data_IF_514993005507
#
_entry.id   IF_514993005507
#
_cell.length_a   1.000
_cell.length_b   1.000
_cell.length_c   1.000
_cell.angle_alpha   90.00
_cell.angle_beta   90.00
_cell.angle_gamma   90.00
#
_symmetry.space_group_name_H-M   'P 1'
#
loop_
_entity.id
_entity.type
_entity.pdbx_description
1 polymer ?
#
# COMPACT_ATOMS: atom_id res chain seq x y z
N UNK A 1 26.37 -0.54 -25.96
CA UNK A 1 25.10 -0.96 -25.08
C UNK A 1 24.37 -0.33 -24.97
N UNK A 2 22.96 -0.14 -24.86
CA UNK A 2 22.25 0.85 -24.30
C UNK A 2 22.22 1.25 -22.70
N UNK A 3 21.83 2.57 -22.76
CA UNK A 3 22.24 2.97 -21.35
C UNK A 3 20.59 2.48 -20.32
N UNK A 4 20.91 2.19 -19.17
CA UNK A 4 19.95 2.13 -18.42
C UNK A 4 18.79 3.71 -18.61
N UNK A 5 19.33 4.68 -19.07
CA UNK A 5 18.41 5.53 -18.88
C UNK A 5 17.91 5.87 -20.38
N UNK A 6 18.19 5.33 -20.91
CA UNK A 6 17.64 5.07 -22.58
C UNK A 6 16.44 3.86 -23.03
N UNK A 7 16.65 2.54 -21.84
CA UNK A 7 16.34 1.92 -21.75
C UNK A 7 14.79 2.14 -20.57
N UNK A 8 14.95 2.77 -19.80
CA UNK A 8 14.29 3.42 -18.85
C UNK A 8 13.19 4.21 -19.69
N UNK A 9 13.54 5.01 -20.65
CA UNK A 9 12.72 5.93 -21.41
C UNK A 9 11.98 5.37 -22.57
N UNK A 10 12.56 4.27 -22.76
CA UNK A 10 11.78 4.00 -24.03
C UNK A 10 10.36 2.58 -22.99
N UNK A 11 10.81 2.15 -22.25
CA UNK A 11 9.78 1.59 -21.40
C UNK A 11 8.65 2.64 -20.79
N UNK A 12 9.21 3.59 -20.43
CA UNK A 12 8.29 4.89 -19.95
C UNK A 12 7.59 4.98 -21.16
N UNK A 13 8.05 5.43 -22.14
CA UNK A 13 7.16 5.62 -23.11
C UNK A 13 6.21 4.48 -23.92
N UNK A 14 6.44 3.42 -23.61
CA UNK A 14 5.75 2.83 -23.95
C UNK A 14 4.18 2.63 -23.27
N UNK A 15 4.59 2.09 -22.17
CA UNK A 15 3.71 2.56 -21.10
C UNK A 15 2.39 3.73 -21.12
N UNK A 16 3.03 4.97 -21.31
CA UNK A 16 2.50 6.33 -21.74
C UNK A 16 1.48 6.39 -22.78
N UNK A 17 2.28 5.52 -24.02
CA UNK A 17 1.34 5.36 -24.92
C UNK A 17 0.13 4.15 -25.14
N UNK A 18 0.43 3.59 -24.16
CA UNK A 18 -0.33 2.19 -23.83
C UNK A 18 -1.90 3.02 -23.31
N UNK A 19 -1.54 3.39 -22.03
CA UNK A 19 -2.36 4.36 -21.03
C UNK A 19 -3.24 5.35 -21.87
N UNK A 20 -2.34 6.23 -22.48
CA UNK A 20 -2.98 6.76 -23.73
C UNK A 20 -3.89 6.26 -24.47
N UNK A 21 -4.22 5.09 -24.71
CA UNK A 21 -5.05 4.06 -25.59
C UNK A 21 -4.50 4.42 -26.94
N UNK A 22 -3.58 5.02 -27.45
CA UNK A 22 -2.61 4.83 -28.45
C UNK A 22 -1.70 3.39 -28.98
N UNK A 23 -1.37 3.07 -30.23
CA UNK A 23 -0.89 1.75 -30.64
C UNK A 23 0.91 2.44 -30.23
N UNK A 24 1.34 1.33 -28.98
CA UNK A 24 3.23 1.51 -29.29
C UNK A 24 3.27 0.39 -29.74
N UNK A 25 4.80 0.41 -29.41
CA UNK A 25 6.34 -0.55 -29.78
C UNK A 25 5.84 -1.77 -30.14
N UNK A 26 5.29 -2.68 -28.61
CA UNK A 26 4.70 -3.53 -28.61
C UNK A 26 4.03 -3.53 -27.20
N UNK A 27 2.99 -4.66 -26.75
CA UNK A 27 2.49 -4.90 -25.66
C UNK A 27 3.34 -4.94 -24.60
N UNK A 28 3.11 -3.94 -23.58
CA UNK A 28 3.99 -3.80 -22.23
C UNK A 28 3.93 -5.01 -21.70
N UNK A 29 4.64 -5.59 -20.92
CA UNK A 29 4.68 -6.57 -19.94
C UNK A 29 5.43 -6.04 -18.42
N UNK A 30 3.76 -6.05 -17.54
CA UNK A 30 4.18 -5.20 -16.36
C UNK A 30 3.97 -6.84 -15.17
N UNK A 31 4.62 -6.82 -13.68
CA UNK A 31 4.43 -7.43 -12.63
C UNK A 31 3.90 -6.85 -11.97
N UNK A 32 3.14 -7.50 -10.91
CA UNK A 32 3.64 -7.36 -9.64
C UNK A 32 3.55 -8.44 -8.60
N UNK A 33 5.04 -8.67 -8.77
CA UNK A 33 5.52 -10.04 -7.52
C UNK A 33 5.56 -10.02 -6.36
N UNK A 34 5.36 -8.90 -5.90
CA UNK A 34 5.80 -8.25 -4.20
C UNK A 34 6.60 -9.11 -3.66
N UNK A 35 6.06 -10.06 -2.61
CA UNK A 35 6.85 -11.27 -1.49
C UNK A 35 7.63 -12.39 -2.57
N UNK A 36 6.90 -12.76 -3.50
CA UNK A 36 7.75 -13.46 -4.56
C UNK A 36 9.47 -13.15 -4.96
N UNK A 37 9.62 -12.20 -5.13
CA UNK A 37 10.84 -11.56 -5.19
C UNK A 37 12.03 -12.24 -4.11
N UNK A 38 11.30 -11.99 -3.03
CA UNK A 38 12.39 -12.80 -1.77
C UNK A 38 12.76 -14.30 -2.24
N UNK A 39 11.40 -14.45 -1.70
CA UNK A 39 11.32 -16.48 -2.70
C UNK A 39 12.22 -16.47 -3.56
N UNK A 40 12.09 -15.81 -4.39
CA UNK A 40 13.02 -15.92 -6.15
C UNK A 40 14.73 -16.13 -5.64
N UNK A 41 15.06 -15.21 -4.76
CA UNK A 41 16.14 -14.45 -4.29
C UNK A 41 16.89 -16.04 -3.87
N UNK A 42 15.93 -16.25 -3.03
CA UNK A 42 16.35 -17.67 -1.76
C UNK A 42 16.98 -16.48 -0.72
N UNK A 43 16.24 -15.58 -0.16
CA UNK A 43 16.11 -14.53 0.83
C UNK A 43 14.96 -14.71 2.28
N UNK A 44 14.99 -13.35 3.18
CA UNK A 44 14.10 -13.80 3.81
C UNK A 44 13.05 -12.03 3.85
N UNK A 45 11.86 -12.19 4.50
CA UNK A 45 11.68 -10.81 4.71
C UNK A 45 12.39 -10.07 5.90
N UNK A 46 12.71 -11.07 6.88
CA UNK A 46 13.65 -10.41 8.14
C UNK A 46 15.05 -9.85 7.60
N UNK A 47 15.42 -10.33 6.88
CA UNK A 47 16.87 -10.11 6.24
C UNK A 47 16.34 -8.31 5.48
N UNK A 48 15.67 -8.62 3.89
CA UNK A 48 15.02 -7.31 3.61
C UNK A 48 14.36 -6.22 4.85
N UNK A 49 13.89 -6.16 5.43
CA UNK A 49 13.81 -5.50 7.06
C UNK A 49 14.90 -4.98 7.52
N UNK A 50 16.05 -5.52 7.39
CA UNK A 50 17.58 -5.18 8.45
C UNK A 50 17.75 -3.99 7.84
N UNK A 51 18.03 -4.07 6.33
CA UNK A 51 18.93 -3.42 5.58
C UNK A 51 18.00 -3.37 3.79
N UNK A 52 17.92 -2.16 3.69
CA UNK A 52 16.95 -1.24 2.61
C UNK A 52 17.60 -1.53 1.39
N UNK A 53 19.16 -1.60 1.62
CA UNK A 53 20.11 -2.00 -0.31
C UNK A 53 19.90 -3.32 -0.12
N UNK A 54 19.98 -4.23 0.36
CA UNK A 54 19.52 -5.57 0.38
C UNK A 54 18.55 -5.86 -0.14
N UNK A 55 17.53 -5.51 0.32
CA UNK A 55 16.16 -5.39 0.00
C UNK A 55 16.19 -5.11 -1.65
N UNK A 56 16.65 -4.14 -1.93
CA UNK A 56 16.73 -3.66 -3.61
C UNK A 56 17.46 -4.86 -4.58
N UNK A 57 18.66 -5.01 -3.70
CA UNK A 57 19.52 -6.05 -4.40
C UNK A 57 18.51 -7.69 -4.44
N UNK A 58 17.93 -7.68 -3.61
CA UNK A 58 17.06 -9.36 -3.72
C UNK A 58 15.98 -8.90 -4.84
N UNK A 59 14.76 -7.76 -4.58
CA UNK A 59 14.10 -7.36 -5.39
C UNK A 59 14.28 -7.26 -6.97
N UNK A 60 15.73 -6.64 -7.50
CA UNK A 60 16.55 -6.81 -8.60
C UNK A 60 16.60 -7.87 -9.24
N UNK A 61 16.95 -9.25 -8.23
CA UNK A 61 17.44 -10.40 -9.13
C UNK A 61 16.05 -11.05 -9.86
N UNK A 62 14.81 -11.15 -9.63
CA UNK A 62 14.18 -11.26 -10.47
C UNK A 62 14.13 -10.24 -11.55
N UNK A 63 13.89 -9.10 -11.95
CA UNK A 63 14.09 -8.31 -12.81
C UNK A 63 15.27 -8.74 -13.84
N UNK A 64 16.07 -9.05 -13.18
CA UNK A 64 17.72 -9.04 -14.60
C UNK A 64 17.25 -11.08 -14.75
N UNK A 65 16.44 -11.69 -14.40
CA UNK A 65 16.43 -13.10 -14.91
C UNK A 65 15.03 -12.96 -15.82
N UNK A 66 14.12 -12.02 -15.44
CA UNK A 66 12.83 -12.20 -16.22
C UNK A 66 12.70 -10.66 -17.04
N UNK A 67 12.08 -10.67 -18.09
CA UNK A 67 12.44 -9.43 -18.90
C UNK A 67 10.47 -9.21 -18.16
N UNK A 68 10.73 -7.51 -18.05
CA UNK A 68 9.64 -6.71 -17.56
C UNK A 68 9.78 -5.54 -18.16
N UNK A 69 8.70 -4.87 -18.81
CA UNK A 69 8.53 -3.23 -18.90
C UNK A 69 8.49 -2.21 -17.79
N UNK A 70 8.10 -2.86 -16.75
CA UNK A 70 8.03 -2.06 -15.50
C UNK A 70 7.50 -3.13 -14.24
N UNK A 71 7.57 -2.21 -12.95
CA UNK A 71 6.79 -3.08 -11.97
C UNK A 71 6.37 -2.48 -11.52
N UNK A 72 5.08 -2.80 -10.34
CA UNK A 72 4.45 -2.70 -9.18
C UNK A 72 5.40 -2.15 -7.98
N UNK A 73 6.52 -2.64 -7.72
CA UNK A 73 7.03 -2.23 -6.13
C UNK A 73 8.98 -2.50 -6.68
N UNK A 74 9.70 -2.54 -6.04
CA UNK A 74 11.45 -2.78 -5.50
C UNK A 74 10.93 -3.05 -4.44
N UNK A 75 10.00 -2.86 -3.59
CA UNK A 75 10.80 -3.33 -2.38
C UNK A 75 9.25 -3.51 -1.50
N UNK A 76 9.44 -4.02 -0.21
CA UNK A 76 8.42 -4.72 0.64
C UNK A 76 7.55 -3.30 0.95
N UNK A 77 6.05 -3.83 0.40
CA UNK A 77 5.13 -2.75 0.36
C UNK A 77 4.29 -2.66 1.73
N UNK A 78 4.96 -2.85 2.66
CA UNK A 78 3.82 -3.11 3.94
C UNK A 78 5.13 -2.11 4.68
N UNK A 79 4.36 -1.34 5.55
CA UNK A 79 5.24 -0.11 6.57
C UNK A 79 5.27 -1.61 8.07
N UNK A 80 6.10 -2.52 7.70
CA UNK A 80 6.08 -3.42 9.17
C UNK A 80 6.40 -2.93 10.03
N UNK A 81 7.16 -2.02 9.92
CA UNK A 81 7.73 -0.85 11.44
C UNK A 81 6.79 -0.13 12.40
N UNK A 82 5.92 0.44 11.25
CA UNK A 82 4.69 1.29 12.00
C UNK A 82 3.73 0.62 12.69
N UNK A 83 3.58 -1.44 12.17
CA UNK A 83 2.69 -1.98 12.74
C UNK A 83 3.40 -2.51 13.76
N UNK A 84 4.07 -2.74 14.41
CA UNK A 84 5.23 -3.13 15.38
C UNK A 84 5.30 -1.63 16.30
N UNK A 85 5.66 -0.49 16.12
CA UNK A 85 5.43 0.67 16.89
C UNK A 85 3.88 0.98 17.86
N UNK A 86 2.70 0.62 16.61
CA UNK A 86 1.69 0.84 17.04
C UNK A 86 1.10 -0.73 17.82
N UNK A 87 1.49 -1.53 18.33
CA UNK A 87 1.72 -3.11 18.51
C UNK A 87 0.50 -3.44 18.09
N UNK A 88 0.33 -3.53 17.24
CA UNK A 88 -0.18 -4.27 15.82
C UNK A 88 -0.07 -5.37 14.74
N UNK A 89 -0.78 -6.30 14.95
CA UNK A 89 -0.63 -7.62 14.33
C UNK A 89 -1.46 -7.73 13.05
N UNK A 90 -2.01 -6.83 12.34
CA UNK A 90 -2.60 -6.88 10.71
C UNK A 90 -1.62 -7.27 10.38
N UNK A 91 -0.21 -7.58 10.00
CA UNK A 91 0.43 -7.95 9.59
C UNK A 91 1.74 -8.75 9.88
N UNK A 92 1.95 -9.98 9.47
CA UNK A 92 3.08 -11.03 10.23
C UNK A 92 3.62 -11.93 8.96
N UNK A 93 4.87 -12.38 9.22
CA UNK A 93 5.84 -13.14 8.83
C UNK A 93 5.14 -14.57 8.52
N UNK A 94 4.78 -15.16 7.80
CA UNK A 94 4.92 -16.97 7.53
C UNK A 94 6.01 -17.55 8.05
N UNK A 95 5.35 -18.72 8.13
CA UNK A 95 6.50 -19.81 8.41
C UNK A 95 7.84 -19.82 7.59
N UNK A 96 7.54 -20.13 6.18
CA UNK A 96 8.64 -19.78 5.54
C UNK A 96 9.32 -19.08 5.52
N UNK A 97 9.35 -17.67 6.45
CA UNK A 97 10.12 -16.44 6.00
C UNK A 97 10.30 -15.35 4.99
N UNK A 98 9.63 -16.39 4.07
CA UNK A 98 9.18 -14.99 2.59
C UNK A 98 7.95 -14.41 2.21
N UNK A 99 6.97 -15.12 3.13
CA UNK A 99 5.40 -14.53 3.22
C UNK A 99 4.87 -13.61 3.48
N UNK A 100 4.51 -12.45 3.45
CA UNK A 100 3.54 -10.96 4.37
C UNK A 100 2.53 -11.37 3.95
N UNK A 101 1.58 -12.07 5.89
CA UNK A 101 0.13 -12.21 5.66
C UNK A 101 -0.47 -11.26 6.56
N UNK A 102 -1.60 -11.43 5.97
CA UNK A 102 -2.50 -10.30 6.59
C UNK A 102 -3.67 -11.49 7.77
N UNK A 103 -3.67 -10.66 9.02
CA UNK A 103 -4.56 -11.04 9.77
C UNK A 103 -5.68 -10.04 10.06
N UNK A 104 -7.19 -10.27 9.85
CA UNK A 104 -8.33 -9.92 9.42
C UNK A 104 -8.38 -9.05 10.62
N UNK A 105 -8.72 -7.67 10.86
CA UNK A 105 -9.23 -7.01 12.07
C UNK A 105 -10.38 -5.99 11.82
N UNK A 106 -11.84 -6.51 12.21
CA UNK A 106 -12.60 -6.03 12.39
C UNK A 106 -13.54 -5.03 13.45
N UNK A 107 -12.95 -3.90 13.89
CA UNK A 107 -12.99 -2.97 14.60
C UNK A 107 -14.77 -2.48 15.06
N UNK A 108 -15.05 -2.34 13.68
CA UNK A 108 -16.35 -1.06 13.81
C UNK A 108 -17.45 -2.72 13.91
N UNK A 109 -18.54 -2.32 14.64
CA UNK A 109 -19.73 -2.89 14.95
C UNK A 109 -20.90 -2.16 13.79
N UNK A 110 -21.77 -3.31 13.70
CA UNK A 110 -22.73 -3.25 12.23
C UNK A 110 -23.76 -2.03 12.97
N UNK A 111 -23.73 -1.46 14.40
CA UNK A 111 -24.55 -0.59 14.59
C UNK A 111 -23.97 0.75 14.76
N UNK A 112 -22.50 0.76 14.24
CA UNK A 112 -22.22 2.37 13.92
C UNK A 112 -21.78 2.88 12.93
N UNK A 113 -22.31 2.22 11.57
CA UNK A 113 -22.58 2.75 10.64
C UNK A 113 -23.11 4.13 10.67
N UNK A 114 -24.02 4.57 11.47
CA UNK A 114 -24.39 5.77 11.50
C UNK A 114 -23.43 7.18 11.65
N UNK A 115 -22.83 6.45 13.25
CA UNK A 115 -21.78 7.58 13.49
C UNK A 115 -20.39 7.45 12.40
N UNK A 116 -20.65 6.20 11.98
CA UNK A 116 -19.24 6.60 10.92
C UNK A 116 -19.49 7.21 9.67
N UNK A 117 -20.65 7.10 9.32
CA UNK A 117 -20.86 7.88 8.30
C UNK A 117 -21.13 9.27 7.95
N UNK A 118 -21.75 9.79 9.50
CA UNK A 118 -21.97 10.82 9.80
C UNK A 118 -20.26 12.00 9.46
N UNK A 119 -19.58 10.99 9.94
CA UNK A 119 -18.02 11.79 10.33
C UNK A 119 -16.59 10.83 9.96
N UNK A 120 -16.15 10.53 9.19
CA UNK A 120 -15.30 8.86 8.65
C UNK A 120 -14.13 9.18 10.24
N UNK A 121 -13.56 10.57 9.10
CA UNK A 121 -12.51 10.87 10.49
C UNK A 121 -12.50 10.87 11.67
N UNK A 122 -13.50 11.94 12.10
CA UNK A 122 -13.33 11.33 13.56
C UNK A 122 -13.61 10.29 14.30
N UNK A 123 -14.06 9.49 13.58
CA UNK A 123 -15.01 8.55 14.18
C UNK A 123 -13.25 7.25 14.18
N UNK A 124 -12.77 7.64 12.51
CA UNK A 124 -11.73 6.60 12.85
C UNK A 124 -10.85 7.03 13.80
N UNK A 125 -10.41 8.55 14.01
CA UNK A 125 -9.19 8.72 14.84
C UNK A 125 -10.13 8.23 16.32
N UNK A 126 -10.92 8.67 16.99
CA UNK A 126 -11.99 8.49 17.95
C UNK A 126 -12.29 6.90 18.67
N UNK A 127 -12.44 6.25 17.81
CA UNK A 127 -13.06 5.21 18.08
C UNK A 127 -12.54 4.19 17.73
N UNK A 128 -12.25 4.14 16.37
CA UNK A 128 -11.20 2.88 15.55
C UNK A 128 -10.28 2.35 16.03
N UNK A 129 -8.95 3.71 15.84
CA UNK A 129 -7.63 3.86 15.71
C UNK A 129 -7.74 3.49 17.86
N UNK A 130 -8.54 3.92 18.54
CA UNK A 130 -8.22 3.53 20.08
C UNK A 130 -8.48 2.33 19.98
N UNK A 131 -9.09 1.24 19.44
CA UNK A 131 -9.52 -0.23 19.50
C UNK A 131 -8.37 -0.92 18.81
N UNK A 132 -7.65 -0.21 17.72
CA UNK A 132 -7.07 -1.26 16.83
C UNK A 132 -5.37 -1.17 17.32
N UNK A 133 -4.83 -0.06 17.99
CA UNK A 133 -3.53 0.18 18.29
C UNK A 133 -3.50 0.50 19.85
N UNK A 134 -3.40 -0.45 20.81
CA UNK A 134 -3.13 -0.33 22.27
C UNK A 134 -2.27 1.05 22.71
N UNK A 135 -1.46 1.16 22.02
CA UNK A 135 -0.51 2.58 22.30
C UNK A 135 -1.06 3.79 22.10
N UNK A 136 -1.78 4.11 20.89
CA UNK A 136 -3.14 5.30 20.99
C UNK A 136 -4.09 5.35 22.23
N UNK A 137 -4.48 4.56 22.77
CA UNK A 137 -5.49 4.60 24.05
C UNK A 137 -4.62 4.74 25.61
N UNK A 138 -3.29 4.61 25.29
CA UNK A 138 -3.14 5.52 26.16
C UNK A 138 -3.02 6.82 26.93
N UNK A 139 -2.87 7.22 28.41
CA UNK A 139 -2.68 8.49 28.34
C UNK A 139 -1.71 9.30 28.09
N UNK A 140 -1.88 10.56 27.96
CA UNK A 140 -1.29 11.26 27.77
C UNK A 140 0.47 11.56 28.61
N UNK A 141 1.76 11.59 28.68
CA UNK A 141 2.10 11.52 27.03
C UNK A 141 2.61 10.35 26.29
N UNK A 142 2.28 9.18 26.69
CA UNK A 142 2.08 7.95 26.45
C UNK A 142 1.69 7.47 24.61
N UNK A 143 0.39 8.17 24.19
CA UNK A 143 -0.40 8.15 22.98
C UNK A 143 0.27 9.14 22.07
N UNK A 144 0.72 9.90 22.25
CA UNK A 144 1.64 11.07 21.55
C UNK A 144 2.81 10.78 21.10
N UNK A 145 3.85 9.60 21.69
CA UNK A 145 5.37 9.39 21.82
C UNK A 145 4.83 8.27 20.70
N UNK A 146 3.50 7.02 20.97
CA UNK A 146 3.42 6.37 19.76
C UNK A 146 3.31 6.80 18.61
N UNK A 147 2.45 8.03 18.60
CA UNK A 147 1.82 8.82 17.56
C UNK A 147 3.26 9.89 16.54
N UNK A 148 4.08 9.94 16.98
CA UNK A 148 5.09 10.02 16.86
C UNK A 148 5.99 9.08 16.25
N UNK A 149 6.34 7.92 16.77
CA UNK A 149 7.13 7.05 16.12
C UNK A 149 6.79 6.32 15.38
N UNK A 150 4.74 5.97 15.46
CA UNK A 150 4.56 5.90 13.96
C UNK A 150 4.91 6.84 12.98
N UNK A 151 4.85 8.05 12.81
CA UNK A 151 4.81 9.11 11.67
C UNK A 151 6.22 9.09 11.41
N UNK A 152 7.32 9.10 12.68
CA UNK A 152 9.01 8.29 11.90
C UNK A 152 9.16 7.01 11.23
N UNK A 153 8.15 6.28 11.72
CA UNK A 153 8.53 4.81 10.77
C UNK A 153 7.71 4.87 9.76
N UNK A 154 6.60 5.97 9.59
CA UNK A 154 5.94 5.94 8.09
C UNK A 154 7.07 6.73 7.17
N UNK A 155 7.93 7.66 7.56
CA UNK A 155 8.50 8.51 6.69
C UNK A 155 9.50 8.12 6.03
N UNK A 156 10.29 7.22 7.34
CA UNK A 156 10.94 6.06 6.89
C UNK A 156 10.84 5.16 5.69
N UNK A 157 9.82 4.70 5.59
CA UNK A 157 8.93 3.48 4.80
C UNK A 157 8.70 4.05 3.69
N UNK A 158 8.46 5.75 3.47
CA UNK A 158 7.70 6.20 2.08
C UNK A 158 9.15 6.62 1.59
N UNK A 159 10.42 6.67 2.33
CA UNK A 159 11.37 7.56 1.57
C UNK A 159 12.20 6.08 1.43
N UNK A 160 11.86 4.69 1.63
CA UNK A 160 12.77 3.33 0.83
C UNK A 160 11.99 3.57 -0.21
N UNK A 161 10.67 3.57 -0.41
CA UNK A 161 9.69 3.36 -1.38
C UNK A 161 10.47 4.14 -2.49
N UNK A 162 10.69 5.78 -2.30
CA UNK A 162 11.60 6.66 -3.39
C UNK A 162 12.79 5.86 -3.30
N UNK A 163 13.51 5.51 -2.66
CA UNK A 163 14.74 5.04 -2.91
C UNK A 163 14.78 3.78 -4.35
N UNK A 164 13.90 2.63 -3.84
CA UNK A 164 13.72 1.79 -4.02
C UNK A 164 13.41 1.88 -5.84
N UNK A 165 12.69 2.86 -5.66
CA UNK A 165 11.88 3.19 -7.53
C UNK A 165 13.25 4.04 -7.84
N UNK A 166 14.12 5.04 -7.58
CA UNK A 166 15.38 5.20 -7.84
C UNK A 166 16.28 3.97 -8.51
N UNK A 167 16.56 3.62 -7.56
CA UNK A 167 17.48 2.06 -7.35
C UNK A 167 17.15 1.54 -8.80
N UNK A 168 15.77 1.21 -9.25
CA UNK A 168 15.07 0.44 -10.40
C UNK A 168 15.68 0.91 -11.31
N UNK A 169 15.32 2.38 -11.67
CA UNK A 169 15.66 3.12 -12.76
C UNK A 169 17.45 3.26 -13.35
N UNK A 170 18.06 3.44 -11.85
CA UNK A 170 19.75 3.78 -12.21
C UNK A 170 20.30 2.38 -12.24
N UNK A 171 19.59 1.27 -11.97
CA UNK A 171 20.72 -0.03 -12.28
C UNK A 171 19.69 -0.98 -13.21
N UNK A 172 18.13 -0.98 -13.84
CA UNK A 172 17.89 -1.72 -14.22
C UNK A 172 17.04 -0.80 -15.28
N UNK A 173 16.87 0.46 -15.42
CA UNK A 173 16.43 1.03 -16.33
C UNK A 173 14.72 0.96 -16.18
N UNK A 174 14.50 0.10 -15.51
CA UNK A 174 13.18 0.11 -15.13
C UNK A 174 12.31 0.94 -14.47
N UNK A 175 10.95 1.38 -15.15
CA UNK A 175 9.83 2.42 -14.63
C UNK A 175 9.01 1.13 -13.07
N UNK A 176 9.04 2.25 -11.82
CA UNK A 176 8.30 1.76 -11.17
C UNK A 176 6.74 2.46 -11.01
N UNK A 177 5.76 1.27 -11.22
CA UNK A 177 4.55 2.19 -11.07
C UNK A 177 3.20 2.39 -10.04
N UNK A 178 4.15 1.85 -8.76
CA UNK A 178 3.49 2.57 -7.65
C UNK A 178 3.50 3.66 -7.46
N UNK A 179 2.11 4.53 -7.46
CA UNK A 179 1.81 5.77 -6.60
C UNK A 179 0.78 5.57 -5.41
N UNK A 180 0.18 6.32 -5.38
CA UNK A 180 -0.85 6.13 -3.93
C UNK A 180 -1.77 5.46 -3.96
N UNK A 181 -2.02 4.69 -2.81
CA UNK A 181 -3.36 3.88 -2.98
C UNK A 181 -4.93 4.60 -3.05
N UNK A 182 -5.52 3.90 -3.55
CA UNK A 182 -7.18 4.11 -3.78
C UNK A 182 -7.48 2.81 -3.60
N UNK A 183 -8.68 2.95 -3.01
CA UNK A 183 -9.08 2.64 -2.38
C UNK A 183 -10.58 2.28 -2.99
N UNK A 184 -11.27 1.35 -3.24
CA UNK A 184 -12.83 1.33 -3.59
C UNK A 184 -13.77 1.70 -2.22
N UNK A 185 -14.39 2.44 -1.59
CA UNK A 185 -15.26 2.54 -0.48
C UNK A 185 -15.89 1.21 0.43
N UNK A 186 -16.01 0.73 -0.30
CA UNK A 186 -16.59 -0.64 0.10
C UNK A 186 -15.05 -1.97 0.37
N UNK A 187 -14.47 -1.77 -0.15
CA UNK A 187 -13.24 -2.23 0.22
C UNK A 187 -12.52 -2.01 1.37
N UNK A 188 -12.60 -0.57 1.24
CA UNK A 188 -12.06 -0.03 2.62
C UNK A 188 -12.93 -0.25 4.00
N UNK A 189 -14.18 -0.31 3.62
CA UNK A 189 -14.87 -1.03 5.07
C UNK A 189 -14.66 -2.41 5.55
N UNK A 190 -14.83 -3.13 4.42
CA UNK A 190 -14.47 -4.47 4.74
C UNK A 190 -12.96 -4.93 5.29
N UNK A 191 -11.85 -4.60 4.42
CA UNK A 191 -10.41 -4.56 5.28
C UNK A 191 -9.93 -3.90 6.11
N UNK A 192 -10.49 -2.70 6.71
CA UNK A 192 -10.27 -2.38 7.71
C UNK A 192 -11.19 -1.94 8.91
N UNK A 193 -12.43 -2.29 8.74
CA UNK A 193 -13.70 -2.15 9.48
C UNK A 193 -14.04 -3.03 10.15
N UNK A 194 -14.75 -3.77 8.71
CA UNK A 194 -16.31 -4.65 9.20
C UNK A 194 -15.77 -6.50 8.96
N UNK A 195 -14.33 -6.25 8.50
CA UNK A 195 -13.80 -7.73 7.88
C UNK A 195 -14.77 -8.48 6.80
N UNK A 196 -14.61 -9.54 6.38
CA UNK A 196 -14.81 -10.44 5.08
C UNK A 196 -16.32 -10.88 5.33
N UNK A 197 -16.70 -11.13 6.83
CA UNK A 197 -17.61 -12.01 7.32
C UNK A 197 -18.73 -10.38 7.58
N UNK A 198 -18.27 -9.44 7.88
CA UNK A 198 -19.03 -8.39 8.56
C UNK A 198 -20.09 -8.05 7.23
N UNK A 199 -19.06 -7.63 6.34
CA UNK A 199 -19.55 -6.79 4.98
C UNK A 199 -20.65 -7.80 4.28
N UNK A 200 -20.35 -9.21 3.74
CA UNK A 200 -21.17 -9.54 3.49
C UNK A 200 -22.72 -9.95 4.28
N UNK A 201 -22.72 -10.06 5.21
CA UNK A 201 -24.01 -9.63 6.42
C UNK A 201 -24.45 -8.35 5.93
N UNK A 202 -23.78 -7.19 6.17
CA UNK A 202 -23.93 -5.88 5.91
C UNK A 202 -25.06 -5.50 4.82
N UNK A 203 -23.82 -6.23 3.01
CA UNK A 203 -24.60 -6.38 2.07
C UNK A 203 -26.18 -6.38 2.12
N UNK A 204 -26.83 -7.66 2.68
CA UNK A 204 -27.58 -8.15 2.31
C UNK A 204 -28.78 -7.21 3.89
N UNK A 205 -27.97 -6.86 5.25
CA UNK A 205 -29.03 -6.84 6.05
C UNK A 205 -29.34 -5.19 6.58
N UNK A 206 -28.45 -4.35 5.83
CA UNK A 206 -27.92 -3.22 5.88
C UNK A 206 -27.35 -2.16 4.70
N UNK A 207 -27.40 -2.56 3.71
CA UNK A 207 -27.59 -2.25 2.34
C UNK A 207 -27.20 -0.80 2.18
N UNK A 208 -28.69 -0.26 2.79
CA UNK A 208 -28.86 1.87 2.85
C UNK A 208 -27.59 2.05 3.58
N UNK A 209 -27.34 1.25 5.09
CA UNK A 209 -26.63 1.97 5.98
C UNK A 209 -25.09 1.67 5.42
N UNK A 210 -24.44 0.74 4.87
CA UNK A 210 -23.28 0.23 4.07
C UNK A 210 -23.02 1.62 3.19
N UNK A 211 -24.38 1.63 1.84
CA UNK A 211 -24.07 2.37 0.71
C UNK A 211 -23.73 4.20 1.57
N UNK A 212 -24.74 4.53 2.70
CA UNK A 212 -24.21 5.77 2.77
C UNK A 212 -23.15 5.87 3.65
N UNK A 213 -22.46 5.06 3.95
CA UNK A 213 -21.10 4.77 4.41
C UNK A 213 -19.93 5.30 3.63
N UNK A 214 -20.30 4.50 2.41
CA UNK A 214 -19.05 4.23 1.41
C UNK A 214 -19.52 5.73 0.74
N UNK A 215 -20.34 6.19 0.51
CA UNK A 215 -20.54 7.84 -0.07
C UNK A 215 -19.56 8.81 1.02
N UNK A 216 -20.46 8.59 2.32
CA UNK A 216 -19.10 9.07 3.17
C UNK A 216 -17.20 9.14 3.02
N UNK A 217 -16.92 8.34 2.59
CA UNK A 217 -15.43 8.13 2.23
C UNK A 217 -15.60 8.74 0.67
N UNK A 218 -16.36 8.48 -0.24
CA UNK A 218 -15.58 9.03 -1.21
C UNK A 218 -14.96 10.28 -1.69
N UNK A 219 -15.16 11.60 -0.94
CA UNK A 219 -14.11 12.65 -0.72
C UNK A 219 -13.08 12.45 -0.26
N UNK A 220 -12.95 11.47 0.41
CA UNK A 220 -11.62 11.00 1.38
C UNK A 220 -10.66 10.08 0.21
N UNK A 221 -11.44 9.35 -0.24
CA UNK A 221 -10.40 8.36 -1.35
C UNK A 221 -10.24 9.16 -2.66
N UNK A 222 -11.13 10.21 -3.25
CA UNK A 222 -10.56 10.94 -3.66
C UNK A 222 -9.82 11.78 -3.53
N UNK A 223 -9.70 12.17 -2.70
CA UNK A 223 -8.49 13.30 -1.73
C UNK A 223 -7.33 12.68 -1.69
N UNK A 224 -7.84 11.17 -1.35
CA UNK A 224 -6.42 10.35 -1.40
C UNK A 224 -5.54 9.85 -2.68
N UNK A 225 -6.27 9.72 -3.27
CA UNK A 225 -6.00 9.19 -5.06
C UNK A 225 -5.63 10.56 -5.82
N UNK A 226 -6.06 11.69 -5.44
CA UNK A 226 -5.04 12.75 -6.22
C UNK A 226 -4.21 13.72 -5.27
N UNK A 227 -3.65 12.76 -4.23
CA UNK A 227 -2.60 13.65 -2.82
C UNK A 227 -3.38 15.08 -3.12
N UNK A 228 -4.30 15.60 -2.76
CA UNK A 228 -4.99 16.73 -2.66
C UNK A 228 -5.17 17.16 -3.77
N UNK A 229 -4.85 17.29 -5.09
CA UNK A 229 -4.58 17.87 -5.92
C UNK A 229 -5.99 17.95 -6.94
N UNK A 230 -6.40 19.19 -7.18
CA UNK A 230 -8.30 19.58 -7.53
C UNK A 230 -8.09 18.99 -8.90
N UNK A 231 -6.98 18.65 -9.52
CA UNK A 231 -7.25 17.97 -10.98
C UNK A 231 -5.91 16.90 -11.12
N UNK A 232 -6.06 16.03 -11.50
CA UNK A 232 -4.93 14.97 -11.78
C UNK A 232 -4.76 15.39 -13.37
N UNK A 233 -3.95 15.71 -13.92
CA UNK A 233 -3.79 15.82 -15.75
C UNK A 233 -3.70 14.57 -16.26
N UNK A 234 -4.52 14.16 -17.17
CA UNK A 234 -4.30 12.67 -18.18
C UNK A 234 -2.76 12.24 -17.56
N UNK A 235 -2.54 11.00 -17.50
CA UNK A 235 -1.36 10.66 -17.34
C UNK A 235 -0.68 10.88 -18.66
N UNK A 236 0.79 11.20 -18.85
CA UNK A 236 1.40 11.87 -19.77
C UNK A 236 0.92 10.95 -20.93
#
# INVERSE_FOLDING_TARGET
>A
METNQNLYNQRLNRLITTTNHQEPDRVPIINFAETYCISYANSSVEDCLKDPQKEFEVYAQLHKDVYMDATFGMCINRAMNVFQVLENNAYFISEDGTTIQHQEVAPMLETEYPAFAKDPISFGRNVIFPRKYAPLNQAYPKNLEALKSAALAFADYAKKMGDASEYAKETLGLPTLAGTPIFAPVDFIMDYLRGFRGIQLDMRRRPEELAEAAEALVPIMIQVASMGKPRLDPFP
#
